data_IF_212011062445
#
_entry.id   IF_212011062445
#
_cell.length_a   1.000
_cell.length_b   1.000
_cell.length_c   1.000
_cell.angle_alpha   90.00
_cell.angle_beta   90.00
_cell.angle_gamma   90.00
#
_symmetry.space_group_name_H-M   'P 1'
#
loop_
_entity.id
_entity.type
_entity.pdbx_description
1 polymer ?
#
# COMPACT_ATOMS: atom_id res chain seq x y z
N UNK A 1 26.35 -18.91 38.55
CA UNK A 1 25.15 -19.81 38.66
C UNK A 1 23.96 -18.95 38.58
N UNK A 2 23.36 -18.82 37.08
CA UNK A 2 22.87 -17.84 36.57
C UNK A 2 21.82 -18.27 36.05
N UNK A 3 20.70 -18.98 37.02
CA UNK A 3 19.24 -19.69 36.09
C UNK A 3 18.53 -18.93 35.61
N UNK A 4 18.08 -18.99 34.64
CA UNK A 4 17.12 -18.24 33.49
C UNK A 4 15.88 -17.49 34.04
N UNK A 5 15.76 -16.71 34.16
CA UNK A 5 14.02 -15.88 34.18
C UNK A 5 13.39 -16.12 33.07
N UNK A 6 13.08 -17.44 32.79
CA UNK A 6 11.98 -17.94 31.58
C UNK A 6 10.86 -17.11 32.19
N UNK A 7 10.46 -16.40 31.91
CA UNK A 7 9.06 -15.91 31.26
C UNK A 7 8.22 -15.50 32.16
N UNK A 8 7.92 -15.98 33.11
CA UNK A 8 7.11 -15.30 34.44
C UNK A 8 7.25 -15.07 35.74
N UNK A 9 7.34 -13.65 36.23
CA UNK A 9 7.46 -13.33 37.37
C UNK A 9 6.29 -14.05 37.82
N UNK A 10 6.71 -14.69 39.35
CA UNK A 10 5.43 -15.45 40.09
C UNK A 10 5.57 -14.56 41.12
N UNK A 11 4.04 -14.38 41.90
CA UNK A 11 4.03 -14.27 43.35
C UNK A 11 5.57 -14.50 44.49
N UNK A 12 6.25 -15.33 44.88
CA UNK A 12 6.76 -16.04 44.92
C UNK A 12 8.10 -15.33 44.97
N UNK A 13 8.25 -15.22 43.78
CA UNK A 13 9.41 -14.56 43.28
C UNK A 13 9.69 -13.21 43.29
N UNK A 14 8.78 -12.21 43.78
CA UNK A 14 8.26 -11.18 44.42
C UNK A 14 8.59 -11.21 46.25
N UNK A 15 8.01 -11.80 46.59
CA UNK A 15 8.30 -12.38 48.30
C UNK A 15 9.63 -12.48 48.58
N UNK A 16 10.53 -13.52 47.68
CA UNK A 16 11.99 -14.18 47.51
C UNK A 16 13.17 -13.26 47.26
N UNK A 17 12.55 -11.73 46.75
CA UNK A 17 13.81 -11.03 46.17
C UNK A 17 14.42 -9.83 47.47
N UNK A 18 15.51 -10.33 47.25
CA UNK A 18 16.42 -9.40 48.47
C UNK A 18 17.43 -8.36 47.65
N UNK A 19 17.04 -7.29 47.73
CA UNK A 19 17.55 -6.19 47.58
C UNK A 19 18.96 -5.49 48.33
N UNK A 20 19.68 -5.41 47.35
CA UNK A 20 21.27 -4.67 47.86
C UNK A 20 21.20 -3.18 48.43
N UNK A 21 21.69 -2.56 49.33
CA UNK A 21 21.67 -1.51 49.93
C UNK A 21 23.13 -0.66 49.33
N UNK A 22 22.51 0.70 48.51
CA UNK A 22 23.96 1.14 48.34
C UNK A 22 23.81 2.22 49.31
N UNK A 23 24.98 2.92 50.09
CA UNK A 23 25.04 3.79 50.61
C UNK A 23 25.28 5.32 50.56
N UNK A 24 25.43 5.49 49.39
CA UNK A 24 26.18 6.96 48.37
C UNK A 24 24.95 7.48 47.59
N UNK A 25 23.65 6.91 47.82
CA UNK A 25 22.61 8.28 47.49
C UNK A 25 21.24 7.89 47.83
N UNK A 26 20.62 9.08 48.11
CA UNK A 26 18.87 8.69 48.59
C UNK A 26 18.13 7.73 47.52
N UNK A 27 18.10 6.87 49.13
CA UNK A 27 17.59 5.49 49.02
C UNK A 27 16.30 5.47 49.18
N UNK A 28 15.38 4.52 48.27
CA UNK A 28 14.12 4.26 48.71
C UNK A 28 13.99 4.17 50.08
N UNK A 29 12.78 4.35 50.80
CA UNK A 29 12.29 3.48 52.24
C UNK A 29 12.38 2.13 51.81
N UNK A 30 12.91 1.10 52.81
CA UNK A 30 12.69 0.07 52.86
C UNK A 30 11.16 -0.32 53.23
N UNK A 31 10.62 0.29 53.64
CA UNK A 31 9.23 -0.10 54.15
C UNK A 31 7.97 0.41 53.15
N UNK A 32 8.24 0.90 52.20
CA UNK A 32 7.68 1.38 51.21
C UNK A 32 8.04 0.72 50.53
N UNK A 33 9.28 -0.25 50.04
CA UNK A 33 9.57 -0.73 49.29
C UNK A 33 8.72 -2.00 49.47
N UNK A 34 8.91 -2.13 50.69
CA UNK A 34 8.08 -3.67 51.10
C UNK A 34 6.47 -3.28 50.94
N UNK A 35 6.41 -2.50 51.30
CA UNK A 35 4.74 -2.31 51.64
C UNK A 35 4.44 -2.50 49.83
N UNK A 36 4.74 -2.03 48.52
CA UNK A 36 4.89 -1.63 47.46
C UNK A 36 4.85 -3.40 47.47
N UNK A 37 5.80 -4.07 47.24
CA UNK A 37 6.09 -5.24 46.95
C UNK A 37 5.06 -6.22 47.48
N UNK A 38 4.34 -6.21 48.35
CA UNK A 38 3.15 -6.93 48.98
C UNK A 38 2.11 -6.21 47.99
N UNK A 39 1.82 -5.49 47.51
CA UNK A 39 0.78 -4.66 46.54
C UNK A 39 0.91 -5.68 45.39
N UNK A 40 2.21 -5.73 44.93
CA UNK A 40 2.55 -6.22 43.82
C UNK A 40 2.38 -7.49 44.19
N UNK A 41 2.60 -8.57 45.13
CA UNK A 41 2.41 -9.91 44.87
C UNK A 41 1.29 -10.44 45.10
N UNK A 42 0.08 -9.49 45.50
CA UNK A 42 -1.16 -10.18 45.88
C UNK A 42 -1.58 -9.75 44.29
N UNK A 43 -1.78 -8.42 43.56
CA UNK A 43 -1.91 -8.42 42.44
C UNK A 43 -1.24 -9.81 41.12
N UNK A 44 -0.22 -10.16 40.97
CA UNK A 44 0.31 -10.83 40.34
C UNK A 44 -0.31 -11.95 41.14
N UNK A 45 -0.84 -12.87 42.25
CA UNK A 45 -1.35 -13.91 42.55
C UNK A 45 -2.84 -13.86 42.29
N UNK A 46 -3.33 -12.91 41.90
CA UNK A 46 -4.71 -12.46 41.35
C UNK A 46 -4.87 -12.61 40.24
N UNK A 47 -3.89 -12.59 39.28
CA UNK A 47 -3.43 -11.98 37.58
C UNK A 47 -3.73 -13.71 37.06
N UNK A 48 -2.34 -14.46 37.92
CA UNK A 48 -2.33 -15.59 37.56
C UNK A 48 -3.46 -16.67 38.01
N UNK A 49 -3.77 -16.34 39.15
CA UNK A 49 -5.33 -16.87 39.25
C UNK A 49 -6.10 -17.00 38.14
N UNK A 50 -6.81 -15.57 37.55
CA UNK A 50 -7.43 -15.21 36.74
C UNK A 50 -7.10 -15.79 35.38
N UNK A 51 -5.87 -15.93 35.07
CA UNK A 51 -5.24 -16.40 34.07
C UNK A 51 -5.42 -18.23 33.90
N UNK A 52 -5.43 -18.67 35.26
CA UNK A 52 -5.53 -19.98 35.02
C UNK A 52 -6.80 -20.45 34.96
N UNK A 53 -7.88 -19.76 35.69
CA UNK A 53 -9.50 -19.62 35.20
C UNK A 53 -9.89 -19.46 33.98
N UNK A 54 -9.32 -18.80 33.08
CA UNK A 54 -9.49 -17.96 31.79
C UNK A 54 -9.00 -19.27 31.26
N UNK A 55 -7.79 -20.10 30.78
CA UNK A 55 -7.33 -20.71 30.04
C UNK A 55 -8.04 -22.43 30.60
N UNK A 56 -8.87 -22.66 31.98
CA UNK A 56 -9.68 -23.51 32.12
C UNK A 56 -10.63 -22.79 31.35
N UNK A 57 -11.60 -21.81 31.41
CA UNK A 57 -12.83 -21.83 30.94
C UNK A 57 -12.61 -22.04 29.21
N UNK A 58 -11.56 -21.73 28.61
CA UNK A 58 -10.73 -21.75 27.38
C UNK A 58 -10.87 -22.93 26.69
N UNK A 59 -10.05 -24.10 27.92
CA UNK A 59 -9.88 -25.51 27.34
C UNK A 59 -11.16 -25.74 27.55
N UNK A 60 -11.80 -26.17 28.34
CA UNK A 60 -13.26 -26.73 28.83
C UNK A 60 -14.21 -26.47 27.71
N UNK A 61 -14.45 -24.90 26.97
CA UNK A 61 -14.90 -24.71 25.84
C UNK A 61 -14.06 -25.59 24.29
N UNK A 62 -13.03 -25.60 24.39
CA UNK A 62 -12.49 -25.45 23.22
C UNK A 62 -12.43 -27.47 23.27
N UNK A 63 -12.29 -27.88 24.10
CA UNK A 63 -12.91 -29.42 24.56
C UNK A 63 -14.26 -30.10 24.35
N UNK A 64 -15.45 -29.31 24.99
CA UNK A 64 -17.05 -29.31 24.94
C UNK A 64 -17.62 -28.64 23.45
N UNK A 65 -16.90 -28.14 22.54
CA UNK A 65 -17.18 -27.84 21.65
C UNK A 65 -16.65 -28.97 19.93
N UNK A 66 -15.89 -29.75 20.37
CA UNK A 66 -15.01 -30.58 19.66
C UNK A 66 -16.19 -31.48 18.48
N UNK A 67 -17.13 -31.47 18.90
CA UNK A 67 -18.55 -32.80 18.29
C UNK A 67 -19.10 -31.51 17.05
N UNK A 68 -19.03 -30.42 17.33
CA UNK A 68 -20.16 -29.36 17.02
C UNK A 68 -19.22 -28.38 15.96
N UNK A 69 -18.30 -28.71 15.52
CA UNK A 69 -17.59 -27.16 14.00
C UNK A 69 -17.32 -28.48 13.06
N UNK A 70 -18.12 -29.83 12.81
CA UNK A 70 -17.70 -30.10 11.57
C UNK A 70 -18.69 -29.88 10.36
N UNK A 71 -19.68 -29.23 10.58
CA UNK A 71 -20.20 -28.01 9.71
C UNK A 71 -19.60 -26.91 9.58
N UNK A 72 -19.07 -26.07 10.74
CA UNK A 72 -18.60 -24.71 10.65
C UNK A 72 -17.13 -24.36 9.68
N UNK A 73 -16.55 -25.85 10.34
CA UNK A 73 -15.15 -25.49 9.25
C UNK A 73 -15.82 -26.02 7.32
N UNK A 74 -16.80 -26.71 7.13
CA UNK A 74 -17.30 -26.50 5.96
C UNK A 74 -17.93 -25.33 5.34
N UNK A 75 -18.23 -24.70 5.88
CA UNK A 75 -19.45 -23.15 5.68
C UNK A 75 -17.82 -22.45 5.63
N UNK A 76 -17.00 -22.65 6.57
CA UNK A 76 -15.79 -21.46 6.48
C UNK A 76 -14.75 -21.56 4.95
N UNK A 77 -14.75 -22.86 4.57
CA UNK A 77 -14.14 -24.00 3.94
C UNK A 77 -14.71 -23.08 2.13
N UNK A 78 -16.23 -23.61 2.54
CA UNK A 78 -16.83 -23.13 1.02
C UNK A 78 -17.06 -21.28 0.83
N UNK A 79 -16.86 -20.77 2.06
CA UNK A 79 -17.11 -19.57 2.22
C UNK A 79 -16.12 -18.52 1.45
N UNK A 80 -14.50 -19.39 1.65
CA UNK A 80 -13.65 -19.06 1.43
C UNK A 80 -13.59 -19.06 -0.27
N UNK A 81 -13.94 -20.15 -1.05
CA UNK A 81 -13.72 -20.30 -2.34
C UNK A 81 -14.54 -19.86 -2.69
N UNK A 82 -15.73 -19.09 -2.08
CA UNK A 82 -16.80 -18.18 -2.62
C UNK A 82 -15.98 -17.23 -3.09
N UNK A 83 -15.61 -16.22 -2.17
CA UNK A 83 -15.09 -15.44 -2.07
C UNK A 83 -13.32 -15.25 -3.12
N UNK A 84 -12.67 -16.39 -3.23
CA UNK A 84 -11.74 -16.25 -4.17
C UNK A 84 -12.05 -16.03 -4.93
N UNK A 85 -13.28 -17.04 -5.87
CA UNK A 85 -13.48 -16.97 -7.30
C UNK A 85 -14.76 -15.61 -7.50
N UNK A 86 -15.21 -14.86 -6.36
CA UNK A 86 -15.26 -13.48 -6.68
C UNK A 86 -14.52 -12.30 -7.17
N UNK A 87 -13.34 -12.77 -6.28
CA UNK A 87 -12.13 -11.71 -6.35
C UNK A 87 -11.43 -12.13 -7.63
N UNK A 88 -11.12 -13.22 -7.87
CA UNK A 88 -10.67 -13.85 -9.14
C UNK A 88 -11.14 -13.27 -10.20
N UNK A 89 -12.64 -13.17 -10.37
CA UNK A 89 -13.49 -12.91 -11.58
C UNK A 89 -13.64 -11.31 -11.42
N UNK A 90 -13.26 -10.65 -10.43
CA UNK A 90 -13.37 -9.25 -10.46
C UNK A 90 -12.00 -8.41 -11.23
N UNK A 91 -10.99 -9.32 -10.43
CA UNK A 91 -9.12 -9.19 -11.32
C UNK A 91 -9.78 -9.91 -12.80
N UNK A 92 -10.17 -10.36 -13.27
CA UNK A 92 -10.38 -10.64 -14.53
C UNK A 92 -11.09 -9.63 -15.82
N UNK A 93 -12.09 -9.39 -14.60
CA UNK A 93 -13.10 -8.30 -15.53
C UNK A 93 -12.25 -6.88 -15.67
N UNK A 94 -11.31 -6.79 -14.15
CA UNK A 94 -10.65 -5.45 -14.36
C UNK A 94 -9.54 -5.52 -14.94
N UNK A 95 -8.96 -6.26 -15.40
CA UNK A 95 -7.52 -6.65 -16.71
C UNK A 95 -8.32 -6.25 -17.85
N UNK A 96 -9.55 -7.14 -17.80
CA UNK A 96 -10.08 -7.19 -19.39
C UNK A 96 -10.53 -5.35 -19.80
N UNK A 97 -11.01 -4.80 -18.70
CA UNK A 97 -11.63 -3.23 -18.79
C UNK A 97 -10.14 -2.59 -19.00
N UNK A 98 -9.03 -2.55 -18.27
CA UNK A 98 -7.76 -2.38 -18.64
C UNK A 98 -7.45 -2.16 -20.28
N UNK A 99 -7.07 -3.52 -20.73
CA UNK A 99 -6.44 -3.75 -22.18
C UNK A 99 -7.38 -2.77 -23.19
N UNK A 100 -9.06 -3.16 -22.42
CA UNK A 100 -9.98 -2.03 -23.58
C UNK A 100 -9.68 -0.79 -23.35
N UNK A 101 -8.96 -0.19 -22.51
CA UNK A 101 -8.71 1.71 -21.97
C UNK A 101 -7.45 1.59 -22.85
N UNK A 102 -6.70 0.75 -23.05
CA UNK A 102 -5.13 0.82 -23.56
C UNK A 102 -5.61 0.79 -25.03
N UNK A 103 -6.13 -0.18 -25.64
CA UNK A 103 -6.66 0.18 -27.17
C UNK A 103 -7.31 1.37 -27.54
N UNK A 104 -8.50 1.60 -26.81
CA UNK A 104 -9.13 2.86 -27.17
C UNK A 104 -7.68 3.96 -26.73
N UNK A 105 -6.73 3.94 -25.91
CA UNK A 105 -6.06 5.54 -26.10
C UNK A 105 -5.21 5.15 -27.32
N UNK A 106 -5.05 3.87 -27.63
CA UNK A 106 -3.92 3.74 -28.94
C UNK A 106 -4.70 3.91 -30.39
N UNK A 107 -5.90 3.95 -30.57
CA UNK A 107 -6.85 4.18 -31.45
C UNK A 107 -7.14 5.59 -31.34
N UNK A 108 -6.89 6.13 -30.16
CA UNK A 108 -7.18 7.89 -30.27
C UNK A 108 -5.40 8.47 -30.19
N UNK A 109 -4.66 7.96 -30.21
CA UNK A 109 -3.35 8.86 -30.49
C UNK A 109 -3.47 8.02 -31.83
N UNK A 110 -3.31 7.17 -32.06
CA UNK A 110 -3.02 6.79 -34.09
C UNK A 110 -4.07 7.91 -34.66
N UNK A 111 -5.29 7.81 -34.53
CA UNK A 111 -6.27 9.23 -35.22
C UNK A 111 -5.72 10.23 -35.28
N UNK A 112 -5.08 10.97 -34.06
CA UNK A 112 -4.54 12.30 -33.45
C UNK A 112 -2.98 12.44 -34.87
N UNK A 113 -2.47 11.55 -34.62
CA UNK A 113 -1.44 11.40 -35.68
C UNK A 113 -1.47 11.48 -36.96
N UNK A 114 -2.62 10.79 -36.97
CA UNK A 114 -2.83 10.97 -38.86
C UNK A 114 -3.46 12.37 -38.88
N UNK A 115 -4.57 12.54 -38.09
CA UNK A 115 -4.39 14.55 -38.41
C UNK A 115 -3.55 14.82 -38.51
N UNK A 116 -2.91 14.93 -37.70
CA UNK A 116 -1.54 15.49 -37.04
C UNK A 116 -0.62 15.50 -38.98
N UNK A 117 -0.08 14.98 -39.55
CA UNK A 117 0.62 14.29 -40.17
C UNK A 117 -0.53 15.21 -41.86
N UNK A 118 -1.72 14.79 -41.27
CA UNK A 118 -2.52 15.70 -42.20
C UNK A 118 -2.39 17.41 -42.74
N UNK A 119 -2.27 17.76 -41.68
CA UNK A 119 -2.39 19.24 -41.22
C UNK A 119 -1.07 19.63 -41.44
N UNK A 120 0.31 19.04 -41.05
CA UNK A 120 1.77 19.00 -41.47
C UNK A 120 1.55 19.16 -42.97
N UNK A 121 0.90 18.34 -43.82
CA UNK A 121 1.10 17.97 -45.52
C UNK A 121 0.19 19.37 -46.28
N UNK A 122 -0.39 19.73 -45.60
CA UNK A 122 -1.47 20.86 -46.17
C UNK A 122 -0.83 22.50 -45.69
N UNK A 123 -0.23 22.69 -44.80
CA UNK A 123 0.49 23.80 -44.19
C UNK A 123 2.32 23.57 -45.43
N UNK A 124 2.39 22.68 -45.61
CA UNK A 124 3.95 22.46 -46.15
C UNK A 124 3.35 22.41 -47.93
N UNK A 125 2.35 22.27 -48.44
CA UNK A 125 1.52 22.63 -49.62
C UNK A 125 1.37 23.98 -49.92
N UNK A 126 0.89 24.85 -48.99
CA UNK A 126 0.45 26.01 -48.89
C UNK A 126 1.66 26.95 -48.52
N UNK A 127 2.31 26.91 -47.72
CA UNK A 127 3.75 27.55 -47.86
C UNK A 127 4.45 27.11 -49.38
N UNK A 128 4.51 26.04 -49.86
CA UNK A 128 5.42 25.81 -51.50
C UNK A 128 4.41 27.02 -52.76
N UNK A 129 2.94 26.91 -52.36
CA UNK A 129 2.17 28.38 -53.11
C UNK A 129 2.55 29.27 -52.60
N UNK A 130 2.89 29.85 -51.99
CA UNK A 130 3.14 30.85 -51.07
C UNK A 130 4.57 31.35 -52.06
N UNK A 131 5.49 30.63 -52.01
CA UNK A 131 7.11 30.57 -52.44
C UNK A 131 7.11 30.99 -53.88
N UNK A 132 5.95 29.47 -54.66
CA UNK A 132 6.16 29.86 -56.14
C UNK A 132 5.46 31.18 -56.43
N UNK A 133 4.82 31.30 -55.96
CA UNK A 133 3.37 33.22 -56.08
C UNK A 133 4.75 33.86 -55.74
N UNK A 134 5.58 33.89 -54.80
CA UNK A 134 6.85 35.02 -54.23
C UNK A 134 7.74 34.84 -56.00
N UNK A 135 8.08 33.73 -56.19
CA UNK A 135 9.14 33.30 -57.35
C UNK A 135 8.78 34.11 -59.07
N UNK A 136 7.43 33.67 -58.74
CA UNK A 136 6.32 34.53 -60.10
C UNK A 136 6.63 35.93 -59.90
N UNK A 137 6.62 36.54 -58.89
CA UNK A 137 6.53 37.82 -59.07
C UNK A 137 7.45 38.24 -59.05
N UNK A 138 8.72 37.76 -58.73
CA UNK A 138 10.24 38.41 -58.22
C UNK A 138 10.60 37.96 -59.84
N UNK A 139 10.03 37.12 -60.72
CA UNK A 139 10.71 36.71 -62.49
C UNK A 139 10.21 37.82 -63.03
N UNK A 140 8.52 37.82 -62.40
CA UNK A 140 7.76 39.41 -62.92
C UNK A 140 8.41 40.46 -63.17
N UNK A 141 9.08 40.94 -61.48
CA UNK A 141 9.57 42.28 -61.68
C UNK A 141 10.71 42.59 -62.71
N UNK A 142 11.71 41.33 -62.11
CA UNK A 142 13.19 41.36 -62.52
C UNK A 142 12.67 41.48 -64.50
N UNK A 143 11.55 40.88 -65.36
CA UNK A 143 11.54 41.01 -66.47
C UNK A 143 10.75 42.64 -66.96
N UNK A 144 10.09 43.08 -65.83
CA UNK A 144 9.95 44.36 -65.76
C UNK A 144 11.24 45.85 -65.80
N UNK A 145 12.16 45.38 -65.04
CA UNK A 145 12.94 46.09 -64.75
C UNK A 145 13.95 45.71 -65.72
N UNK A 146 14.32 44.68 -66.43
CA UNK A 146 15.11 44.54 -67.37
C UNK A 146 14.44 45.36 -68.75
N UNK A 147 12.80 45.28 -69.03
CA UNK A 147 12.58 45.71 -70.07
C UNK A 147 12.21 47.82 -69.75
N UNK A 148 12.43 48.01 -68.56
CA UNK A 148 12.66 49.57 -68.36
C UNK A 148 14.16 50.02 -68.25
N UNK A 149 14.68 49.40 -68.55
CA UNK A 149 16.69 48.84 -68.44
C UNK A 149 17.06 49.30 -70.26
N UNK A 150 15.81 49.12 -71.05
CA UNK A 150 16.86 48.95 -72.44
C UNK A 150 16.32 50.30 -73.16
N UNK A 151 15.81 51.25 -72.42
CA UNK A 151 15.63 52.76 -73.26
C UNK A 151 16.74 53.92 -72.37
N UNK A 152 17.55 54.26 -73.68
CA UNK A 152 18.21 55.24 -73.82
C UNK A 152 17.93 56.43 -73.38
#
# INVERSE_FOLDING_TARGET
MGEGYDGVLTAEDVRNKVFSTSRLREGYDLAEVDMFLGEVQCSLSRLHRDYEQLKARCGLCSTALAPSWQGGAEVIATAQRQAESIIAEAEARARDLELELRERLRRAAEILLVTEQEHARDLEVRRQQADRRRADIQDHLSWINNLVGEHP
#
